data_IF_558687290300
#
_entry.id   IF_558687290300
#
_cell.length_a   1.000
_cell.length_b   1.000
_cell.length_c   1.000
_cell.angle_alpha   90.00
_cell.angle_beta   90.00
_cell.angle_gamma   90.00
#
_symmetry.space_group_name_H-M   'P 1'
#
loop_
_entity.id
_entity.type
_entity.pdbx_description
1 polymer ?
#
# COMPACT_ATOMS: atom_id res chain seq x y z
N UNK A 1 17.81 -16.59 -26.77
CA UNK A 1 16.44 -15.50 -26.30
C UNK A 1 16.30 -15.10 -24.73
N UNK A 2 16.79 -13.79 -24.98
CA UNK A 2 16.89 -13.07 -24.07
C UNK A 2 16.97 -13.60 -22.45
N UNK A 3 17.51 -14.27 -21.71
CA UNK A 3 17.27 -14.17 -19.93
C UNK A 3 18.03 -13.03 -19.84
N UNK A 4 17.35 -12.29 -19.28
CA UNK A 4 17.28 -11.20 -18.22
C UNK A 4 16.65 -11.05 -16.99
N UNK A 5 16.71 -12.34 -16.25
CA UNK A 5 16.30 -12.17 -15.12
C UNK A 5 17.56 -11.77 -13.97
N UNK A 6 17.43 -10.19 -14.26
CA UNK A 6 18.64 -9.27 -13.76
C UNK A 6 18.23 -9.74 -11.96
N UNK A 7 19.14 -9.93 -11.84
CA UNK A 7 18.49 -9.96 -9.67
C UNK A 7 18.03 -9.18 -9.33
N UNK A 8 16.85 -9.16 -9.56
CA UNK A 8 16.40 -7.91 -8.94
C UNK A 8 16.05 -8.39 -6.78
N UNK A 9 16.39 -7.58 -6.52
CA UNK A 9 15.94 -8.05 -4.78
C UNK A 9 14.34 -7.98 -4.60
N UNK A 10 13.80 -8.95 -4.58
CA UNK A 10 12.42 -9.04 -4.05
C UNK A 10 12.01 -8.81 -2.30
N UNK A 11 10.94 -7.75 -2.59
CA UNK A 11 11.41 -7.30 -1.38
C UNK A 11 10.68 -8.27 -0.48
N UNK A 12 11.73 -8.75 0.78
CA UNK A 12 10.99 -9.22 1.88
C UNK A 12 10.42 -8.98 2.84
N UNK A 13 9.65 -9.22 3.41
CA UNK A 13 8.51 -8.23 4.51
C UNK A 13 9.84 -7.97 6.10
N UNK A 14 9.58 -7.51 6.37
CA UNK A 14 10.22 -6.58 7.36
C UNK A 14 9.44 -7.69 8.78
N UNK A 15 10.16 -8.75 9.52
CA UNK A 15 9.48 -9.32 10.25
C UNK A 15 8.35 -8.81 11.44
N UNK A 16 9.23 -7.62 12.09
CA UNK A 16 8.80 -6.54 13.19
C UNK A 16 7.30 -6.08 12.26
N UNK A 17 7.89 -5.64 11.05
CA UNK A 17 6.70 -4.59 10.50
C UNK A 17 5.41 -5.45 9.74
N UNK A 18 5.86 -6.49 9.37
CA UNK A 18 4.79 -7.46 8.53
C UNK A 18 3.57 -7.75 9.49
N UNK A 19 3.68 -7.82 10.93
CA UNK A 19 2.70 -8.32 11.52
C UNK A 19 1.59 -7.24 12.02
N UNK A 20 2.02 -5.47 12.18
CA UNK A 20 1.36 -4.73 12.38
C UNK A 20 0.88 -4.52 11.07
N UNK A 21 1.17 -4.36 10.36
CA UNK A 21 0.64 -4.06 8.87
C UNK A 21 -0.56 -4.50 8.64
N UNK A 22 -0.67 -5.91 8.98
CA UNK A 22 -1.79 -7.36 9.09
C UNK A 22 -2.94 -6.55 9.98
N UNK A 23 -2.58 -6.53 11.40
CA UNK A 23 -3.59 -6.26 12.14
C UNK A 23 -4.50 -4.35 11.74
N UNK A 24 -3.16 -3.52 11.08
CA UNK A 24 -3.72 -2.43 10.75
C UNK A 24 -4.81 -2.83 9.63
N UNK A 25 -5.02 -3.73 8.70
CA UNK A 25 -5.22 -3.81 7.67
C UNK A 25 -7.10 -4.45 8.44
N UNK A 26 -7.23 -5.20 9.22
CA UNK A 26 -7.97 -6.16 10.07
C UNK A 26 -8.80 -5.05 10.71
N UNK A 27 -7.80 -4.75 11.59
CA UNK A 27 -8.88 -3.24 12.04
C UNK A 27 -9.22 -2.39 11.28
N UNK A 28 -8.60 -1.92 10.03
CA UNK A 28 -9.91 -1.71 8.51
C UNK A 28 -10.98 -2.31 8.89
N UNK A 29 -10.64 -3.12 8.13
CA UNK A 29 -11.57 -4.24 7.21
C UNK A 29 -13.40 -4.54 8.26
N UNK A 30 -12.57 -4.03 9.89
CA UNK A 30 -13.83 -4.14 10.70
C UNK A 30 -14.88 -2.87 10.30
N UNK A 31 -14.69 -2.02 9.68
CA UNK A 31 -15.73 -0.94 9.18
C UNK A 31 -15.89 0.24 10.32
N UNK A 32 -15.11 -0.61 11.73
CA UNK A 32 -15.27 0.71 12.76
C UNK A 32 -14.53 1.95 12.71
N UNK A 33 -13.33 1.83 12.42
CA UNK A 33 -11.94 2.68 12.46
C UNK A 33 -11.71 3.12 11.15
N UNK A 34 -11.49 4.56 11.45
CA UNK A 34 -11.39 5.63 10.52
C UNK A 34 -9.97 5.34 9.96
N UNK A 35 -9.05 5.97 8.91
CA UNK A 35 -8.14 6.08 8.59
C UNK A 35 -6.78 7.21 9.79
N UNK A 36 -7.69 7.58 10.38
CA UNK A 36 -7.23 8.37 11.44
C UNK A 36 -6.99 8.04 12.64
N UNK A 37 -8.19 7.24 13.31
CA UNK A 37 -7.98 6.60 14.52
C UNK A 37 -6.76 5.39 13.68
N UNK A 38 -6.71 4.83 12.98
CA UNK A 38 -5.47 3.91 12.43
C UNK A 38 -4.34 4.83 12.55
N UNK A 39 -3.99 5.96 12.01
CA UNK A 39 -2.70 6.22 12.27
C UNK A 39 -2.44 6.92 13.48
N UNK A 40 -3.48 7.08 14.81
CA UNK A 40 -3.34 7.45 16.25
C UNK A 40 -2.90 6.01 16.62
N UNK A 41 -3.42 4.73 16.66
CA UNK A 41 -2.98 3.46 17.08
C UNK A 41 -1.75 3.30 16.64
N UNK A 42 -0.92 3.61 15.39
CA UNK A 42 -0.15 3.16 14.52
C UNK A 42 1.11 3.97 15.71
N UNK A 43 0.49 5.18 16.31
CA UNK A 43 1.66 6.14 16.37
C UNK A 43 1.54 5.88 18.21
N UNK A 44 0.54 5.41 18.98
CA UNK A 44 0.42 5.28 20.40
C UNK A 44 1.15 3.51 20.84
N UNK A 45 1.25 3.12 19.39
CA UNK A 45 2.25 1.77 19.67
C UNK A 45 3.88 2.46 19.35
N UNK A 46 4.10 3.20 19.11
CA UNK A 46 5.30 3.78 19.17
C UNK A 46 5.70 3.57 17.63
N UNK A 47 5.13 3.10 16.60
CA UNK A 47 5.39 3.01 14.94
C UNK A 47 5.37 4.77 14.32
N UNK A 48 6.87 4.28 13.46
CA UNK A 48 7.16 5.49 12.80
C UNK A 48 7.11 4.97 11.05
N UNK A 49 7.25 5.93 10.54
CA UNK A 49 7.38 5.82 9.13
C UNK A 49 8.72 5.34 8.79
N UNK A 50 9.14 4.70 7.49
CA UNK A 50 10.41 4.70 7.53
C UNK A 50 11.57 5.80 7.32
N UNK A 51 10.88 6.97 7.51
CA UNK A 51 11.68 8.54 7.39
C UNK A 51 11.66 8.94 8.91
N UNK A 52 11.58 7.92 9.92
CA UNK A 52 11.22 8.69 11.21
C UNK A 52 9.97 9.35 11.86
N UNK A 53 8.97 9.90 11.20
CA UNK A 53 8.09 10.39 11.06
C UNK A 53 6.74 9.56 11.54
N UNK A 54 6.12 10.59 11.68
CA UNK A 54 4.84 9.82 12.78
C UNK A 54 3.21 9.54 11.94
N UNK A 55 2.93 8.87 11.36
CA UNK A 55 1.63 8.23 10.32
C UNK A 55 0.60 9.34 10.64
N UNK A 56 0.56 9.97 9.06
CA UNK A 56 -1.06 10.79 9.34
C UNK A 56 -2.28 9.95 8.50
N UNK A 57 -3.25 10.35 8.72
CA UNK A 57 -4.40 9.90 7.77
C UNK A 57 -4.26 9.64 6.60
N UNK A 58 -3.81 10.66 5.83
CA UNK A 58 -3.57 10.45 4.25
C UNK A 58 -2.50 9.29 4.25
N UNK A 59 -1.00 8.74 5.13
CA UNK A 59 -0.48 8.22 5.22
C UNK A 59 -1.13 6.95 5.20
N UNK A 60 -1.84 6.74 6.01
CA UNK A 60 -2.53 5.56 6.03
C UNK A 60 -3.55 4.76 5.01
N UNK A 61 -4.21 6.32 4.61
CA UNK A 61 -4.95 5.58 3.43
C UNK A 61 -4.24 5.01 2.08
N UNK A 62 -3.28 5.83 1.88
CA UNK A 62 -2.53 5.44 0.47
C UNK A 62 -1.40 4.20 0.67
N UNK A 63 -1.30 3.34 2.27
CA UNK A 63 -1.24 2.52 2.93
C UNK A 63 -2.47 1.27 2.21
N UNK A 64 -3.59 1.75 2.88
CA UNK A 64 -4.74 0.67 2.43
C UNK A 64 -5.44 0.39 1.03
N UNK A 65 -4.41 1.54 0.02
CA UNK A 65 -4.86 1.79 -1.08
C UNK A 65 -3.50 0.92 -1.72
N UNK A 66 -2.58 0.16 -1.19
CA UNK A 66 -1.06 0.14 -1.93
C UNK A 66 -1.68 -1.08 -1.87
N UNK A 67 -1.68 -1.69 -3.60
CA UNK A 67 -1.42 -3.32 -3.80
C UNK A 67 -0.45 -4.37 -3.60
N UNK A 68 0.38 -3.62 -3.27
CA UNK A 68 1.58 -4.24 -2.97
C UNK A 68 1.70 -4.91 -1.82
N UNK A 69 0.71 -4.44 -0.42
CA UNK A 69 0.67 -5.60 0.41
C UNK A 69 0.15 -6.94 -0.25
N UNK A 70 -1.00 -7.17 -1.14
CA UNK A 70 -1.19 -8.14 -1.81
C UNK A 70 -0.39 -8.88 -3.00
N UNK A 71 0.94 -8.65 -2.72
CA UNK A 71 1.91 -9.07 -3.78
C UNK A 71 1.43 -8.47 -5.56
N UNK A 72 0.97 -7.47 -5.75
CA UNK A 72 0.53 -6.80 -6.95
C UNK A 72 0.69 -5.58 -6.74
N UNK A 73 1.64 -4.68 -7.88
CA UNK A 73 2.48 -3.71 -8.41
C UNK A 73 1.59 -2.62 -9.06
N UNK A 74 1.85 -1.70 -8.62
CA UNK A 74 0.82 -0.45 -9.42
C UNK A 74 1.96 0.54 -9.99
N UNK A 75 2.15 0.34 -11.32
CA UNK A 75 3.17 0.84 -12.26
C UNK A 75 2.20 2.01 -13.00
N UNK A 76 2.64 3.28 -13.18
CA UNK A 76 2.17 4.36 -14.13
C UNK A 76 3.02 5.40 -14.85
N UNK A 77 2.88 4.86 -16.29
CA UNK A 77 3.61 5.60 -17.09
C UNK A 77 4.30 7.00 -16.80
N UNK A 78 5.18 7.69 -17.15
CA UNK A 78 5.69 8.88 -16.65
C UNK A 78 6.36 9.50 -18.07
N UNK A 79 5.90 10.28 -18.60
CA UNK A 79 6.76 11.23 -19.64
C UNK A 79 7.21 12.38 -19.93
N UNK A 80 8.12 12.76 -20.48
CA UNK A 80 8.54 14.07 -20.28
C UNK A 80 8.13 15.04 -21.24
N UNK A 81 7.67 16.28 -21.14
CA UNK A 81 7.76 17.52 -22.45
C UNK A 81 9.00 17.68 -22.49
N UNK A 82 8.73 18.51 -24.03
CA UNK A 82 9.75 19.27 -24.02
C UNK A 82 9.91 20.54 -23.22
N UNK A 83 10.82 20.50 -22.66
CA UNK A 83 11.37 21.35 -21.56
C UNK A 83 11.66 20.67 -20.24
N UNK A 84 11.84 19.60 -20.03
CA UNK A 84 11.92 18.20 -19.11
C UNK A 84 10.72 18.25 -18.09
N UNK A 85 9.98 18.78 -18.58
CA UNK A 85 8.56 18.74 -17.25
C UNK A 85 7.98 16.98 -17.17
N UNK A 86 8.48 16.61 -16.15
CA UNK A 86 7.69 15.19 -16.21
C UNK A 86 6.19 14.71 -16.01
N UNK A 87 5.19 14.35 -16.30
CA UNK A 87 3.88 14.25 -16.27
C UNK A 87 3.47 12.56 -16.52
N UNK A 88 2.42 12.22 -15.67
CA UNK A 88 1.82 10.87 -15.27
C UNK A 88 0.79 10.64 -16.88
N UNK A 89 1.45 9.80 -17.64
CA UNK A 89 1.00 9.84 -19.31
C UNK A 89 0.02 9.10 -19.32
N UNK A 90 0.04 7.50 -18.92
CA UNK A 90 -0.87 6.63 -18.77
C UNK A 90 -1.56 6.44 -17.51
N UNK A 91 -2.74 6.01 -17.09
CA UNK A 91 -3.32 5.26 -16.27
C UNK A 91 -2.59 4.24 -15.52
N UNK A 92 -2.99 4.11 -14.14
CA UNK A 92 -2.37 3.35 -13.21
C UNK A 92 -2.35 1.89 -13.85
N UNK A 93 -1.65 0.60 -14.21
CA UNK A 93 -1.90 -0.22 -14.73
C UNK A 93 -0.93 -0.84 -13.25
N UNK A 94 -2.11 -2.06 -12.85
CA UNK A 94 -1.80 -2.89 -11.72
C UNK A 94 -1.01 -4.35 -12.38
N UNK A 95 -0.17 -5.03 -11.58
CA UNK A 95 0.18 -6.02 -12.24
C UNK A 95 0.94 -6.79 -11.35
N UNK A 96 1.39 -8.49 -11.43
CA UNK A 96 1.30 -9.09 -10.43
C UNK A 96 2.79 -8.72 -10.13
N UNK A 97 3.47 -9.04 -8.89
CA UNK A 97 4.47 -8.38 -8.41
C UNK A 97 5.00 -10.35 -7.95
N UNK A 98 6.26 -10.23 -8.04
CA UNK A 98 7.28 -11.07 -7.12
C UNK A 98 7.41 -11.24 -5.92
N UNK A 99 7.05 -10.35 -5.33
CA UNK A 99 7.23 -10.28 -3.83
C UNK A 99 6.26 -11.28 -3.06
N UNK A 100 6.19 -11.78 -1.60
CA UNK A 100 5.39 -12.10 -0.75
C UNK A 100 4.42 -11.35 -0.35
N UNK A 101 3.47 -11.63 -0.37
CA UNK A 101 1.88 -10.76 0.05
C UNK A 101 2.27 -10.61 1.44
N UNK A 102 1.97 -9.86 1.90
CA UNK A 102 1.98 -9.45 3.09
C UNK A 102 0.59 -9.62 4.04
N UNK A 103 -0.77 -9.64 3.38
CA UNK A 103 -2.49 -9.47 3.56
C UNK A 103 -2.47 -10.57 2.65
N UNK A 104 -3.51 -11.65 2.75
CA UNK A 104 -4.80 -12.08 1.60
C UNK A 104 -5.48 -11.25 0.66
N UNK A 105 -5.83 -11.70 -0.30
CA UNK A 105 -6.75 -10.59 -1.54
C UNK A 105 -7.99 -10.99 -0.76
N UNK A 106 -8.58 -11.58 0.20
CA UNK A 106 -9.99 -11.76 0.75
C UNK A 106 -9.69 -10.25 1.93
N UNK A 107 -8.86 -10.44 2.98
CA UNK A 107 -8.50 -9.15 3.52
C UNK A 107 -8.39 -7.91 3.27
N UNK A 108 -8.02 -7.80 1.85
CA UNK A 108 -8.15 -6.47 0.98
C UNK A 108 -9.36 -6.21 0.53
N UNK A 109 -9.74 -7.54 -0.33
CA UNK A 109 -10.85 -6.99 -0.79
C UNK A 109 -12.02 -6.60 0.36
N UNK A 110 -11.87 -6.70 1.55
CA UNK A 110 -12.91 -6.51 2.36
C UNK A 110 -12.93 -4.98 2.92
N UNK A 111 -11.46 -4.87 2.98
CA UNK A 111 -11.24 -3.22 2.94
C UNK A 111 -11.76 -2.07 2.07
N UNK A 112 -11.27 -2.71 0.88
CA UNK A 112 -12.21 -1.88 -0.32
C UNK A 112 -13.86 -1.89 -0.03
N UNK A 113 -14.28 -2.81 0.10
CA UNK A 113 -15.55 -2.89 0.47
C UNK A 113 -16.09 -1.46 1.65
N UNK A 114 -15.30 -1.42 2.66
CA UNK A 114 -15.60 -0.78 3.94
C UNK A 114 -15.40 0.64 3.64
N UNK A 115 -14.30 0.51 2.08
CA UNK A 115 -14.09 2.36 1.87
C UNK A 115 -15.29 2.51 0.90
N UNK A 116 -15.87 1.92 -0.36
CA UNK A 116 -17.10 2.24 -1.37
C UNK A 116 -18.28 2.34 -0.20
N UNK A 117 -18.40 1.86 1.01
CA UNK A 117 -19.59 2.25 1.57
C UNK A 117 -19.13 3.73 2.25
N UNK A 118 -18.77 3.86 2.91
CA UNK A 118 -17.85 4.86 3.30
C UNK A 118 -18.05 6.27 2.27
N UNK A 119 -17.79 6.01 1.02
CA UNK A 119 -17.62 6.96 -0.03
C UNK A 119 -19.46 7.28 -0.46
N UNK A 120 -19.85 5.71 0.00
CA UNK A 120 -21.49 6.16 -0.32
C UNK A 120 -21.93 7.18 0.68
N UNK A 121 -21.96 6.78 1.41
CA UNK A 121 -22.69 7.88 2.32
C UNK A 121 -22.29 9.06 2.37
#
# INVERSE_FOLDING_TARGET
MSERVENRKVGVPDPEKAPVVVEMFERYATGLYSDFQIAKWLNANGYKTSRGRSFGKDTVRDMLCNPYYVGKIRYRGMSVRPKGVSFRSTPPKISEGQHEPIINDELWQRCQQVRVSRART
#
